data_IF_277769904562
#
_entry.id   IF_277769904562
#
_cell.length_a   1.000
_cell.length_b   1.000
_cell.length_c   1.000
_cell.angle_alpha   90.00
_cell.angle_beta   90.00
_cell.angle_gamma   90.00
#
_symmetry.space_group_name_H-M   'P 1'
#
loop_
_entity.id
_entity.type
_entity.pdbx_description
1 polymer ?
#
# COMPACT_ATOMS: atom_id res chain seq x y z
N UNK A 1 10.74 -7.14 21.68
CA UNK A 1 9.34 -6.72 22.76
C UNK A 1 9.24 -5.13 22.47
N UNK A 2 8.43 -4.89 21.48
CA UNK A 2 8.56 -3.43 21.40
C UNK A 2 7.51 -2.67 22.50
N UNK A 3 8.20 -1.86 23.19
CA UNK A 3 7.81 -1.16 24.55
C UNK A 3 6.20 0.05 24.10
N UNK A 4 5.91 0.50 23.24
CA UNK A 4 5.34 1.45 22.75
C UNK A 4 3.49 0.95 22.27
N UNK A 5 3.71 -0.63 21.69
CA UNK A 5 2.40 -1.29 21.18
C UNK A 5 2.21 -2.04 22.55
N UNK A 6 2.56 -2.22 24.11
CA UNK A 6 2.29 -2.40 24.99
C UNK A 6 1.61 -1.24 25.87
N UNK A 7 1.76 0.01 25.45
CA UNK A 7 1.13 1.47 25.75
C UNK A 7 0.08 2.25 25.13
N UNK A 8 -0.59 1.44 23.98
CA UNK A 8 -1.46 1.68 23.04
C UNK A 8 -1.17 3.58 22.32
N UNK A 9 0.25 3.32 22.28
CA UNK A 9 0.22 4.92 21.76
C UNK A 9 0.91 4.61 20.40
N UNK A 10 0.57 4.69 19.60
CA UNK A 10 1.01 4.82 17.67
C UNK A 10 2.28 5.86 18.18
N UNK A 11 3.48 5.18 17.90
CA UNK A 11 4.55 5.99 17.65
C UNK A 11 4.60 7.18 16.43
N UNK A 12 5.33 8.36 16.48
CA UNK A 12 5.41 9.20 15.08
C UNK A 12 5.08 7.80 13.91
N UNK A 13 4.70 8.58 12.81
CA UNK A 13 4.56 8.08 11.19
C UNK A 13 5.99 7.33 11.24
N UNK A 14 6.07 6.10 10.58
CA UNK A 14 7.52 5.95 10.17
C UNK A 14 7.86 6.82 8.83
N UNK A 15 9.31 6.97 8.83
CA UNK A 15 9.95 7.55 7.83
C UNK A 15 9.61 7.10 6.54
N UNK A 16 8.99 6.88 5.31
CA UNK A 16 8.88 6.07 4.14
C UNK A 16 9.13 6.79 3.24
N UNK A 17 9.65 7.67 3.53
CA UNK A 17 10.86 8.58 2.17
C UNK A 17 11.64 7.39 1.42
N UNK A 18 12.28 6.62 1.86
CA UNK A 18 13.43 5.68 1.04
C UNK A 18 12.80 4.91 0.32
N UNK A 19 13.51 4.39 -0.81
CA UNK A 19 13.43 3.16 -1.38
C UNK A 19 15.01 2.62 -2.26
N UNK A 20 15.14 1.76 -3.11
CA UNK A 20 15.99 1.19 -3.53
C UNK A 20 15.56 0.22 -5.12
N UNK A 21 14.48 0.17 -5.17
CA UNK A 21 13.70 -0.06 -6.34
C UNK A 21 13.28 0.81 -7.38
N UNK A 22 13.46 1.11 -8.48
CA UNK A 22 12.69 1.89 -9.49
C UNK A 22 11.00 1.33 -10.05
N UNK A 23 10.33 2.04 -10.30
CA UNK A 23 8.98 1.66 -10.90
C UNK A 23 8.95 2.15 -12.61
N UNK A 24 9.09 1.32 -13.23
CA UNK A 24 8.40 1.76 -14.63
C UNK A 24 6.61 1.52 -14.48
N UNK A 25 6.25 2.38 -15.27
CA UNK A 25 5.12 2.32 -15.21
C UNK A 25 4.46 1.92 -16.71
N UNK A 26 3.79 1.03 -17.12
CA UNK A 26 3.82 1.17 -18.63
C UNK A 26 2.44 2.16 -18.64
N UNK A 27 2.59 2.54 -19.74
CA UNK A 27 1.51 3.24 -20.79
C UNK A 27 1.32 2.29 -22.30
N UNK A 28 0.37 1.23 -21.84
CA UNK A 28 -0.34 0.20 -22.87
C UNK A 28 -1.08 1.05 -23.86
N UNK A 29 -0.42 0.13 -24.92
CA UNK A 29 -1.59 0.13 -26.31
C UNK A 29 -0.44 1.82 -26.85
N UNK A 30 0.58 2.57 -26.32
CA UNK A 30 1.02 3.74 -26.45
C UNK A 30 1.03 4.57 -28.20
N UNK A 31 0.99 3.29 -29.05
CA UNK A 31 0.86 4.03 -30.47
C UNK A 31 -0.32 4.23 -30.65
N UNK A 32 -1.85 3.94 -30.22
CA UNK A 32 -3.02 4.68 -30.12
C UNK A 32 -3.06 5.79 -29.29
N UNK A 33 -2.37 6.22 -28.73
CA UNK A 33 -2.65 7.60 -27.73
C UNK A 33 -1.93 8.64 -28.53
N UNK A 34 -2.84 9.83 -28.29
CA UNK A 34 -1.82 10.72 -29.16
C UNK A 34 -1.28 11.66 -27.66
N UNK A 35 -0.36 12.33 -27.95
CA UNK A 35 0.61 12.47 -27.14
C UNK A 35 0.06 13.15 -25.52
N UNK A 36 -1.00 14.08 -25.97
CA UNK A 36 -1.33 14.49 -24.60
C UNK A 36 -1.82 13.79 -23.75
N UNK A 37 -2.78 12.44 -24.35
CA UNK A 37 -3.15 11.41 -23.69
C UNK A 37 -2.04 10.69 -22.71
N UNK A 38 -0.66 10.51 -23.66
CA UNK A 38 0.31 9.81 -23.44
C UNK A 38 0.89 11.03 -21.87
N UNK A 39 0.88 12.09 -21.76
CA UNK A 39 1.10 13.08 -21.10
C UNK A 39 0.30 12.99 -19.75
N UNK A 40 -0.92 13.10 -19.78
CA UNK A 40 -2.02 12.85 -18.76
C UNK A 40 -1.36 11.15 -18.13
N UNK A 41 -1.48 10.39 -18.88
CA UNK A 41 -0.99 9.15 -18.13
C UNK A 41 0.48 9.32 -17.42
N UNK A 42 1.38 9.43 -17.67
CA UNK A 42 2.65 9.74 -17.54
C UNK A 42 2.44 10.56 -15.99
N UNK A 43 2.00 11.82 -15.92
CA UNK A 43 1.62 12.30 -14.76
C UNK A 43 0.85 11.65 -13.79
N UNK A 44 -0.23 11.32 -14.40
CA UNK A 44 -0.87 10.12 -13.12
C UNK A 44 0.00 9.37 -12.56
N UNK A 45 0.97 8.87 -13.33
CA UNK A 45 1.70 7.23 -13.02
C UNK A 45 3.14 7.81 -12.08
N UNK A 46 3.63 9.29 -12.83
CA UNK A 46 4.65 10.12 -11.32
C UNK A 46 3.61 10.20 -10.36
N UNK A 47 2.73 10.92 -10.12
CA UNK A 47 2.07 11.33 -9.00
C UNK A 47 1.92 9.87 -8.00
N UNK A 48 1.65 8.55 -8.88
CA UNK A 48 1.40 7.47 -8.05
C UNK A 48 2.52 6.91 -7.96
N UNK A 49 4.00 7.18 -7.88
CA UNK A 49 5.18 6.63 -7.57
C UNK A 49 6.03 6.34 -8.59
N UNK A 50 5.67 6.30 -9.83
CA UNK A 50 6.32 6.32 -10.91
C UNK A 50 7.73 6.53 -11.49
N UNK A 51 8.79 6.27 -11.19
CA UNK A 51 10.20 6.69 -11.63
C UNK A 51 10.64 6.60 -12.94
N UNK A 52 9.65 6.01 -14.07
CA UNK A 52 9.99 5.55 -15.22
C UNK A 52 8.76 5.39 -16.13
N UNK A 53 8.55 6.15 -16.75
CA UNK A 53 7.37 6.10 -17.72
C UNK A 53 7.69 4.96 -18.95
N UNK A 54 7.03 4.31 -19.27
CA UNK A 54 7.38 3.07 -20.38
C UNK A 54 6.28 2.97 -21.40
N UNK A 55 6.53 3.29 -22.31
CA UNK A 55 6.03 3.07 -23.88
C UNK A 55 5.77 1.71 -24.03
N UNK A 56 4.49 1.16 -23.99
CA UNK A 56 4.44 -0.03 -24.62
C UNK A 56 4.02 0.16 -25.90
N UNK A 57 5.13 -0.83 -26.81
CA UNK A 57 4.70 -0.62 -28.50
C UNK A 57 3.46 -2.06 -28.27
N UNK A 58 2.93 -2.25 -29.81
CA UNK A 58 2.57 -3.11 -30.55
C UNK A 58 3.12 -3.73 -31.56
N UNK A 59 2.64 -5.59 -31.01
CA UNK A 59 2.95 -6.10 -32.65
C UNK A 59 2.39 -5.52 -33.62
N UNK A 60 3.14 -5.43 -34.91
CA UNK A 60 3.12 -5.31 -36.22
C UNK A 60 1.89 -3.67 -36.42
N UNK A 61 2.27 -2.95 -35.62
CA UNK A 61 1.40 -1.45 -35.60
C UNK A 61 2.76 -0.32 -35.27
N UNK A 62 2.26 -0.03 -36.63
CA UNK A 62 3.31 1.31 -36.60
C UNK A 62 3.17 2.63 -35.15
N UNK A 63 4.25 2.90 -34.44
CA UNK A 63 4.64 3.85 -33.66
C UNK A 63 4.87 5.39 -34.65
N UNK A 64 4.04 5.96 -35.16
CA UNK A 64 4.55 7.06 -35.95
C UNK A 64 5.10 8.64 -35.39
N UNK A 65 4.08 8.61 -34.18
CA UNK A 65 4.35 9.67 -33.31
C UNK A 65 5.74 9.17 -31.74
N UNK A 66 6.32 8.36 -32.41
CA UNK A 66 6.98 7.70 -31.26
C UNK A 66 8.11 8.89 -30.78
N UNK A 67 8.53 9.12 -31.55
CA UNK A 67 9.48 10.58 -31.60
C UNK A 67 9.07 11.80 -30.38
N UNK A 68 7.78 11.94 -31.36
CA UNK A 68 7.39 13.21 -30.58
C UNK A 68 6.91 13.06 -28.83
N UNK A 69 6.40 11.78 -28.52
CA UNK A 69 5.75 10.76 -27.61
C UNK A 69 7.13 11.46 -26.80
N UNK A 70 8.30 10.81 -27.04
CA UNK A 70 9.65 10.72 -26.18
C UNK A 70 10.06 12.27 -26.15
N UNK A 71 10.05 12.81 -26.81
CA UNK A 71 10.70 14.40 -26.56
C UNK A 71 9.55 14.82 -25.57
N UNK A 72 8.18 14.73 -25.74
CA UNK A 72 6.99 15.43 -25.24
C UNK A 72 7.82 15.28 -23.65
N UNK A 73 7.93 13.70 -23.37
CA UNK A 73 7.87 13.20 -21.94
C UNK A 73 9.00 13.56 -21.26
N UNK A 74 10.38 14.26 -21.83
CA UNK A 74 11.40 14.11 -21.65
C UNK A 74 11.54 15.93 -21.45
N UNK A 75 11.01 16.53 -22.01
CA UNK A 75 10.83 17.83 -21.96
C UNK A 75 10.03 18.16 -20.78
N UNK A 76 9.32 17.66 -20.11
CA UNK A 76 8.02 17.44 -18.73
C UNK A 76 9.07 16.67 -18.01
N UNK A 77 10.17 16.58 -17.57
CA UNK A 77 11.33 16.28 -16.67
C UNK A 77 11.43 14.44 -16.31
N UNK A 78 10.44 13.81 -17.12
CA UNK A 78 10.09 11.86 -17.03
C UNK A 78 11.21 11.42 -17.71
N UNK A 79 11.89 10.59 -16.98
CA UNK A 79 12.69 9.53 -17.72
C UNK A 79 11.64 8.52 -18.34
N UNK A 80 12.15 7.99 -19.41
CA UNK A 80 11.28 7.37 -20.43
C UNK A 80 12.15 5.72 -21.27
N UNK A 81 11.49 5.11 -20.73
CA UNK A 81 11.18 3.57 -21.49
C UNK A 81 10.31 3.39 -22.65
N UNK A 82 11.19 2.83 -23.63
CA UNK A 82 10.14 2.15 -24.60
C UNK A 82 10.53 0.62 -25.16
N UNK A 83 9.02 -0.31 -24.77
CA UNK A 83 9.05 -1.92 -24.94
C UNK A 83 8.69 -2.06 -25.94
N UNK A 84 9.40 -2.31 -27.19
CA UNK A 84 8.96 -2.69 -28.56
C UNK A 84 9.58 -4.34 -29.05
N UNK A 85 9.08 -5.30 -29.64
CA UNK A 85 9.59 -6.54 -30.11
C UNK A 85 10.05 -5.83 -31.84
N UNK A 86 10.04 -4.79 -32.47
CA UNK A 86 10.64 -4.15 -33.20
C UNK A 86 11.98 -3.09 -33.26
N UNK A 87 13.02 -3.48 -33.60
CA UNK A 87 14.35 -3.09 -33.31
C UNK A 87 14.64 -1.58 -34.26
N UNK A 88 14.05 -1.27 -35.14
CA UNK A 88 14.12 -0.08 -35.52
C UNK A 88 13.55 0.82 -34.76
N UNK A 89 12.22 0.66 -34.21
CA UNK A 89 11.41 1.49 -33.09
C UNK A 89 12.28 1.62 -31.75
N UNK A 90 13.17 0.57 -31.67
CA UNK A 90 14.24 0.64 -30.02
C UNK A 90 15.33 1.64 -30.95
N UNK A 91 15.55 1.63 -31.87
CA UNK A 91 16.65 2.89 -32.31
C UNK A 91 16.37 4.16 -32.65
N UNK A 92 15.00 4.06 -33.32
CA UNK A 92 14.61 5.43 -33.29
C UNK A 92 13.92 5.94 -31.43
N UNK A 93 13.59 5.27 -30.70
CA UNK A 93 13.07 5.66 -29.46
C UNK A 93 14.55 5.99 -28.63
N UNK A 94 16.13 5.29 -28.92
CA UNK A 94 16.95 5.52 -28.25
C UNK A 94 17.75 7.05 -28.83
N UNK A 95 17.44 7.14 -30.41
CA UNK A 95 18.01 8.64 -30.60
C UNK A 95 17.11 9.82 -30.35
N UNK A 96 15.88 9.47 -30.14
CA UNK A 96 14.80 10.52 -30.07
C UNK A 96 15.09 11.22 -28.43
N UNK A 97 15.89 10.16 -27.43
CA UNK A 97 15.84 10.20 -26.09
C UNK A 97 16.07 9.50 -24.98
N UNK A 98 15.84 8.23 -25.18
CA UNK A 98 14.64 7.22 -24.55
C UNK A 98 16.07 6.64 -23.37
N UNK A 99 15.59 6.81 -22.30
CA UNK A 99 16.55 6.26 -20.96
C UNK A 99 16.81 5.00 -20.93
N UNK A 100 15.52 4.47 -21.21
CA UNK A 100 15.65 2.60 -21.41
C UNK A 100 14.72 2.56 -22.96
N UNK A 101 15.61 1.38 -23.49
CA UNK A 101 14.66 0.30 -23.87
C UNK A 101 14.63 -1.45 -23.48
N UNK A 102 14.06 -1.80 -23.88
CA UNK A 102 13.00 -3.02 -23.14
C UNK A 102 13.45 -3.85 -24.40
N UNK A 103 13.82 -5.61 -23.60
CA UNK A 103 13.44 -6.74 -24.66
C UNK A 103 14.67 -6.82 -25.40
N UNK A 104 15.73 -6.41 -25.35
CA UNK A 104 16.94 -6.66 -25.77
C UNK A 104 17.30 -8.20 -25.71
N UNK A 105 17.51 -9.23 -26.62
CA UNK A 105 18.63 -10.66 -26.45
C UNK A 105 19.51 -10.52 -27.21
N UNK A 106 20.49 -11.64 -27.19
CA UNK A 106 21.65 -12.19 -27.51
C UNK A 106 21.50 -11.63 -28.91
N UNK A 107 20.37 -12.12 -29.94
CA UNK A 107 20.26 -11.82 -31.42
C UNK A 107 20.11 -10.51 -31.66
N UNK A 108 19.48 -9.52 -30.84
CA UNK A 108 19.27 -8.07 -30.92
C UNK A 108 20.36 -6.89 -30.33
N UNK A 109 21.65 -7.30 -29.72
CA UNK A 109 22.42 -6.69 -28.73
C UNK A 109 22.96 -5.86 -29.87
N UNK A 110 23.29 -6.17 -30.91
CA UNK A 110 23.93 -4.90 -31.29
C UNK A 110 23.29 -3.35 -31.18
N UNK A 111 21.72 -3.07 -30.99
CA UNK A 111 21.01 -2.15 -31.46
C UNK A 111 21.67 -0.74 -29.81
N UNK A 112 22.08 -1.95 -29.13
CA UNK A 112 22.57 -1.33 -27.70
C UNK A 112 23.84 -0.60 -28.11
N UNK A 113 24.76 -0.73 -29.12
CA UNK A 113 25.63 0.07 -29.81
C UNK A 113 25.04 1.69 -30.52
N UNK A 114 23.62 1.64 -31.06
CA UNK A 114 23.36 2.42 -31.74
C UNK A 114 23.30 3.62 -30.74
N UNK A 115 22.78 3.34 -29.61
CA UNK A 115 21.91 4.34 -28.52
C UNK A 115 22.81 4.70 -27.46
N UNK A 116 22.34 5.85 -26.68
CA UNK A 116 22.57 5.68 -25.43
C UNK A 116 21.69 5.09 -24.21
N UNK A 117 20.88 4.60 -24.70
CA UNK A 117 20.10 3.97 -23.77
C UNK A 117 20.10 3.08 -23.05
N UNK A 118 19.80 2.58 -21.97
CA UNK A 118 20.11 1.65 -21.06
C UNK A 118 18.94 0.46 -21.39
N UNK A 119 20.00 -0.91 -22.16
CA UNK A 119 18.68 -1.88 -22.23
C UNK A 119 18.49 -2.80 -21.16
N UNK A 120 17.14 -3.20 -21.24
CA UNK A 120 17.46 -4.48 -20.66
C UNK A 120 16.86 -5.70 -21.18
N UNK A 121 17.97 -6.41 -20.95
CA UNK A 121 18.33 -7.54 -21.42
C UNK A 121 17.46 -8.96 -21.10
N UNK A 122 16.84 -9.91 -21.77
CA UNK A 122 15.80 -10.92 -21.86
C UNK A 122 16.40 -12.53 -22.65
N UNK A 123 16.02 -13.33 -22.19
CA UNK A 123 16.14 -14.73 -22.83
C UNK A 123 15.77 -14.58 -24.17
N UNK A 124 16.75 -15.08 -25.16
CA UNK A 124 16.16 -15.20 -26.74
C UNK A 124 15.12 -16.51 -26.57
N UNK A 125 14.74 -16.92 -25.98
CA UNK A 125 13.84 -18.09 -25.86
C UNK A 125 13.06 -18.06 -24.45
N UNK A 126 11.56 -18.13 -24.25
CA UNK A 126 11.04 -18.21 -22.56
C UNK A 126 11.91 -19.26 -22.19
N UNK A 127 12.37 -18.71 -20.94
CA UNK A 127 12.87 -19.76 -19.70
C UNK A 127 14.52 -20.02 -20.03
N UNK A 128 15.00 -19.80 -21.19
CA UNK A 128 16.47 -20.17 -21.62
C UNK A 128 17.19 -18.80 -20.92
N UNK A 129 17.33 -19.30 -19.53
CA UNK A 129 18.62 -18.15 -18.82
C UNK A 129 19.73 -18.68 -19.66
N UNK A 130 20.01 -19.46 -19.72
CA UNK A 130 21.63 -19.48 -21.10
C UNK A 130 21.70 -18.76 -21.58
N UNK A 131 20.98 -18.14 -22.59
CA UNK A 131 20.43 -17.62 -23.71
C UNK A 131 21.09 -15.42 -23.09
N UNK A 132 20.29 -15.22 -21.92
CA UNK A 132 20.58 -14.39 -21.24
C UNK A 132 21.49 -14.24 -20.70
N UNK A 133 22.28 -15.16 -20.11
CA UNK A 133 23.97 -15.42 -19.52
C UNK A 133 24.64 -14.74 -20.61
N UNK A 134 24.51 -15.17 -22.05
CA UNK A 134 25.58 -14.62 -22.76
C UNK A 134 25.32 -12.99 -23.59
N UNK A 135 24.17 -12.73 -23.61
CA UNK A 135 23.97 -11.16 -23.31
C UNK A 135 24.62 -10.64 -22.09
N UNK A 136 24.11 -11.26 -21.15
CA UNK A 136 25.03 -10.25 -19.94
C UNK A 136 26.46 -10.04 -20.11
N UNK A 137 26.93 -11.32 -19.87
CA UNK A 137 28.53 -11.61 -20.51
C UNK A 137 28.75 -10.65 -21.60
N UNK A 138 28.53 -10.53 -22.64
CA UNK A 138 29.04 -9.99 -23.95
C UNK A 138 28.45 -8.08 -23.36
N UNK A 139 27.61 -7.92 -22.68
CA UNK A 139 27.12 -6.12 -22.07
C UNK A 139 28.74 -5.86 -21.15
N UNK A 140 28.98 -6.50 -20.23
CA UNK A 140 29.72 -6.89 -19.19
C UNK A 140 31.07 -6.68 -20.08
N UNK A 141 31.26 -7.13 -20.98
CA UNK A 141 32.32 -7.07 -21.62
C UNK A 141 32.65 -6.01 -22.37
N UNK A 142 31.51 -5.74 -22.67
CA UNK A 142 31.47 -3.77 -23.33
C UNK A 142 31.70 -2.66 -22.42
N UNK A 143 31.62 -3.37 -20.96
CA UNK A 143 31.57 -1.93 -19.77
C UNK A 143 30.10 -0.68 -20.25
N UNK A 144 29.19 -1.96 -20.71
CA UNK A 144 27.97 -0.93 -21.06
C UNK A 144 26.80 -1.05 -20.12
N UNK A 145 26.15 0.04 -19.13
CA UNK A 145 24.86 -0.80 -18.76
C UNK A 145 23.49 -1.14 -19.17
N UNK A 146 23.63 -2.01 -18.44
CA UNK A 146 22.31 -2.80 -18.66
C UNK A 146 21.25 -3.42 -17.36
N UNK A 147 20.34 -3.62 -17.54
CA UNK A 147 19.59 -4.41 -16.81
C UNK A 147 19.07 -6.14 -17.27
N UNK A 148 18.99 -6.83 -16.28
CA UNK A 148 18.88 -8.36 -16.91
C UNK A 148 16.98 -8.62 -16.45
N UNK A 149 16.38 -9.35 -17.20
CA UNK A 149 15.14 -9.94 -16.62
C UNK A 149 14.73 -11.20 -17.28
N UNK A 150 14.94 -12.36 -16.44
CA UNK A 150 14.76 -13.44 -16.59
C UNK A 150 13.29 -14.18 -17.26
N UNK A 151 12.80 -12.97 -16.97
CA UNK A 151 10.92 -12.92 -16.98
C UNK A 151 9.83 -13.84 -15.81
N UNK A 152 8.98 -13.33 -15.67
CA UNK A 152 8.51 -13.77 -14.60
C UNK A 152 7.12 -14.34 -15.54
N UNK A 153 7.03 -15.57 -15.20
CA UNK A 153 6.18 -16.58 -15.48
C UNK A 153 4.61 -16.23 -15.39
N UNK A 154 3.62 -16.40 -15.74
CA UNK A 154 1.90 -16.51 -15.54
C UNK A 154 1.89 -18.03 -13.84
N UNK A 155 0.94 -17.73 -13.53
CA UNK A 155 0.54 -19.29 -12.71
C UNK A 155 0.37 -20.14 -13.31
N UNK A 156 0.74 -21.67 -13.74
CA UNK A 156 0.47 -22.95 -14.83
C UNK A 156 1.25 -22.58 -15.73
N UNK A 157 1.72 -21.60 -16.19
CA UNK A 157 3.00 -22.11 -16.85
C UNK A 157 4.04 -21.48 -16.92
N UNK A 158 5.12 -21.84 -15.60
CA UNK A 158 6.15 -21.61 -14.89
C UNK A 158 6.63 -20.15 -14.14
N UNK A 159 5.26 -19.98 -13.13
CA UNK A 159 5.63 -18.75 -12.22
C UNK A 159 6.59 -19.31 -11.13
N UNK A 160 6.48 -20.07 -10.67
CA UNK A 160 7.45 -21.07 -9.83
C UNK A 160 8.83 -21.26 -10.07
N UNK A 161 8.99 -21.58 -10.78
CA UNK A 161 10.33 -21.75 -11.96
C UNK A 161 11.08 -20.08 -12.57
N UNK A 162 10.05 -19.64 -12.60
CA UNK A 162 10.46 -18.13 -12.86
C UNK A 162 10.97 -17.42 -11.51
N UNK A 163 10.53 -17.79 -10.09
CA UNK A 163 11.35 -17.37 -9.34
C UNK A 163 12.51 -18.15 -9.10
N UNK A 164 12.83 -18.93 -9.60
CA UNK A 164 13.93 -20.00 -9.53
C UNK A 164 14.81 -19.00 -10.51
N UNK A 165 14.59 -19.16 -11.68
CA UNK A 165 15.91 -18.87 -12.44
C UNK A 165 15.97 -16.67 -12.01
N UNK A 166 14.95 -15.99 -11.32
CA UNK A 166 15.41 -15.06 -10.90
C UNK A 166 16.60 -14.81 -9.73
N UNK A 167 16.37 -15.62 -8.61
CA UNK A 167 16.99 -16.30 -7.54
C UNK A 167 18.70 -16.34 -8.08
N UNK A 168 18.52 -17.73 -9.08
CA UNK A 168 19.78 -18.42 -9.90
C UNK A 168 20.87 -17.01 -10.93
N UNK A 169 19.73 -16.12 -11.19
CA UNK A 169 20.57 -15.17 -11.89
C UNK A 169 21.06 -14.26 -11.39
N UNK A 170 20.98 -13.94 -10.02
CA UNK A 170 21.25 -12.75 -8.65
C UNK A 170 22.09 -14.03 -8.04
N UNK A 171 22.18 -14.84 -7.79
CA UNK A 171 23.30 -15.60 -7.43
C UNK A 171 24.71 -15.84 -7.97
N UNK A 172 24.44 -15.88 -9.15
CA UNK A 172 24.97 -15.90 -10.67
C UNK A 172 26.25 -14.84 -10.68
N UNK A 173 25.17 -13.47 -10.52
CA UNK A 173 25.85 -12.24 -10.95
C UNK A 173 25.38 -11.45 -10.02
N UNK A 174 25.85 -11.39 -8.83
CA UNK A 174 25.33 -10.20 -7.59
C UNK A 174 25.38 -9.25 -8.05
N UNK A 175 26.07 -8.56 -8.74
CA UNK A 175 26.23 -7.46 -8.93
C UNK A 175 25.66 -6.64 -10.30
N UNK A 176 24.72 -7.68 -11.20
CA UNK A 176 23.92 -7.34 -12.14
C UNK A 176 22.50 -6.44 -11.61
N UNK A 177 22.17 -5.10 -12.55
CA UNK A 177 20.69 -4.79 -12.41
C UNK A 177 19.70 -5.40 -12.72
N UNK A 178 18.81 -6.01 -11.92
CA UNK A 178 17.73 -6.72 -12.22
C UNK A 178 16.39 -5.74 -12.67
N UNK A 179 15.49 -6.47 -13.57
CA UNK A 179 14.24 -5.68 -13.70
C UNK A 179 13.50 -7.29 -13.58
N UNK A 180 12.29 -6.96 -12.92
CA UNK A 180 11.25 -7.59 -12.79
C UNK A 180 9.76 -7.33 -13.57
N UNK A 181 9.09 -7.43 -14.68
CA UNK A 181 7.70 -7.52 -14.93
C UNK A 181 6.83 -8.44 -13.98
N UNK A 182 6.01 -7.68 -13.27
CA UNK A 182 5.40 -7.82 -12.53
C UNK A 182 3.56 -8.33 -12.83
N UNK A 183 3.15 -7.67 -13.90
CA UNK A 183 2.08 -7.82 -14.64
C UNK A 183 1.61 -9.16 -14.79
N UNK A 184 2.35 -10.33 -15.28
CA UNK A 184 1.80 -11.59 -15.80
C UNK A 184 1.13 -12.47 -14.12
N UNK A 185 1.01 -11.59 -13.38
CA UNK A 185 0.71 -12.17 -11.69
C UNK A 185 -0.51 -10.95 -11.10
N UNK A 186 -0.25 -9.80 -11.38
CA UNK A 186 -1.66 -9.10 -11.07
C UNK A 186 -2.76 -8.97 -12.35
N UNK A 187 -2.20 -9.04 -13.23
CA UNK A 187 -3.39 -8.95 -14.57
C UNK A 187 -3.92 -10.33 -14.48
N UNK A 188 -3.06 -11.43 -14.77
CA UNK A 188 -3.54 -12.76 -15.03
C UNK A 188 -4.36 -13.65 -13.74
N UNK A 189 -4.20 -12.49 -12.24
CA UNK A 189 -5.16 -13.78 -11.62
C UNK A 189 -6.08 -12.87 -10.65
N UNK A 190 -7.24 -13.18 -10.48
CA UNK A 190 -8.31 -12.66 -9.73
C UNK A 190 -8.50 -12.96 -8.84
N UNK A 191 -7.32 -12.24 -7.61
CA UNK A 191 -7.45 -11.84 -6.64
C UNK A 191 -7.00 -10.19 -6.37
N UNK A 192 -6.71 -10.17 -4.96
CA UNK A 192 -6.74 -8.59 -4.46
C UNK A 192 -5.13 -8.50 -4.81
N UNK A 193 -4.81 -7.66 -5.65
CA UNK A 193 -3.37 -7.24 -6.31
C UNK A 193 -2.56 -6.64 -5.11
N UNK A 194 -3.15 -5.66 -4.24
CA UNK A 194 -2.62 -5.40 -3.34
C UNK A 194 -1.66 -6.43 -2.33
N UNK A 195 -2.12 -7.54 -2.48
CA UNK A 195 -1.43 -8.75 -1.61
C UNK A 195 -0.82 -9.41 -2.19
N UNK A 196 -0.60 -10.06 -4.05
CA UNK A 196 0.05 -10.29 -4.92
C UNK A 196 1.26 -9.12 -4.86
N UNK A 197 1.27 -8.36 -5.07
CA UNK A 197 1.97 -6.81 -5.14
C UNK A 197 3.04 -7.11 -3.83
N UNK A 198 2.26 -6.70 -2.82
CA UNK A 198 3.06 -7.40 -1.66
C UNK A 198 4.13 -8.49 -1.25
N UNK A 199 3.92 -9.82 -1.87
CA UNK A 199 4.31 -10.28 -1.78
C UNK A 199 5.75 -10.95 -3.10
N UNK A 200 5.20 -10.15 -4.44
CA UNK A 200 6.19 -10.23 -5.48
C UNK A 200 7.28 -8.58 -5.09
N UNK A 201 6.89 -8.09 -3.99
CA UNK A 201 8.11 -6.75 -4.12
C UNK A 201 8.81 -7.54 -2.49
N UNK A 202 7.90 -8.63 -1.79
CA UNK A 202 8.80 -9.01 -0.85
C UNK A 202 10.03 -10.18 -1.75
N UNK A 203 9.80 -10.57 -2.58
CA UNK A 203 11.12 -11.60 -3.31
C UNK A 203 11.47 -10.40 -4.06
N UNK A 204 11.41 -9.12 -4.43
CA UNK A 204 12.12 -8.30 -5.26
C UNK A 204 13.03 -7.42 -4.12
N UNK A 205 12.43 -7.71 -2.84
CA UNK A 205 13.35 -7.03 -1.50
C UNK A 205 14.26 -7.63 -1.05
N UNK A 206 14.16 -9.48 -0.98
CA UNK A 206 15.00 -10.25 -0.42
C UNK A 206 15.98 -10.43 -1.71
N UNK A 207 15.89 -10.11 -3.12
CA UNK A 207 16.88 -10.86 -4.26
C UNK A 207 17.22 -9.13 -5.02
N UNK A 208 17.21 -8.30 -3.97
CA UNK A 208 17.35 -6.70 -4.56
C UNK A 208 17.38 -6.09 -5.99
N UNK A 209 15.96 -6.53 -6.26
CA UNK A 209 15.92 -6.49 -7.59
C UNK A 209 15.91 -4.95 -7.58
N UNK A 210 16.69 -4.40 -8.70
CA UNK A 210 16.81 -2.95 -8.90
C UNK A 210 15.28 -2.45 -9.76
N UNK A 211 14.61 -2.87 -10.38
CA UNK A 211 13.73 -2.12 -10.78
C UNK A 211 12.31 -3.16 -10.49
N UNK A 212 10.67 -2.99 -11.01
CA UNK A 212 9.60 -3.48 -11.58
C UNK A 212 9.41 -2.87 -12.74
N UNK A 213 8.48 -3.78 -13.64
CA UNK A 213 7.83 -3.26 -15.10
C UNK A 213 6.57 -3.28 -14.21
N UNK A 214 5.14 -2.39 -14.15
CA UNK A 214 4.50 -2.26 -13.60
C UNK A 214 2.87 -1.66 -14.69
N UNK A 215 2.19 -2.99 -14.84
CA UNK A 215 1.61 -3.14 -16.05
C UNK A 215 0.37 -2.89 -15.99
N UNK A 216 -0.46 -1.62 -16.35
CA UNK A 216 -2.23 -1.57 -16.27
C UNK A 216 -2.66 -1.46 -17.63
N UNK A 217 -3.05 -2.97 -17.89
CA UNK A 217 -3.68 -3.13 -19.13
C UNK A 217 -5.60 -3.72 -18.45
N UNK A 218 -5.66 -4.05 -17.29
CA UNK A 218 -6.85 -4.42 -16.61
C UNK A 218 -7.50 -3.16 -15.89
N UNK A 219 -8.50 -2.66 -15.97
CA UNK A 219 -9.64 -1.44 -15.26
C UNK A 219 -8.98 -2.27 -13.53
N UNK A 220 -8.61 -3.90 -13.59
CA UNK A 220 -8.78 -4.43 -11.94
C UNK A 220 -6.99 -4.45 -11.79
N UNK A 221 -6.12 -3.63 -12.42
CA UNK A 221 -4.90 -3.07 -12.03
C UNK A 221 -4.81 -1.82 -11.76
N UNK A 222 -5.93 -0.90 -11.28
CA UNK A 222 -6.23 0.66 -11.19
C UNK A 222 -5.31 1.33 -10.14
N UNK A 223 -4.65 0.45 -8.91
CA UNK A 223 -4.00 0.90 -8.28
C UNK A 223 -2.13 0.34 -8.16
N UNK A 224 -2.34 -0.43 -9.12
CA UNK A 224 -1.01 -1.36 -8.97
C UNK A 224 0.18 -0.32 -8.98
N UNK A 225 0.42 0.75 -9.34
CA UNK A 225 1.40 2.26 -9.32
C UNK A 225 1.76 2.28 -7.71
N UNK A 226 0.17 2.47 -7.03
CA UNK A 226 0.29 2.70 -6.17
C UNK A 226 0.90 2.17 -4.83
N UNK A 227 0.30 0.46 -5.19
CA UNK A 227 0.83 -0.71 -4.29
C UNK A 227 2.17 -0.86 -4.84
N UNK A 228 2.34 -0.59 -5.50
CA UNK A 228 4.07 -1.11 -5.72
C UNK A 228 4.77 0.00 -5.34
N UNK A 229 4.45 1.47 -5.15
CA UNK A 229 5.49 2.33 -4.89
C UNK A 229 5.43 2.14 -3.16
N UNK A 230 3.68 1.84 -2.11
CA UNK A 230 3.66 1.86 -0.68
C UNK A 230 4.56 0.31 -0.63
N UNK A 231 4.37 -0.93 -1.39
CA UNK A 231 4.88 -1.97 -1.17
C UNK A 231 6.92 -1.91 -0.91
N UNK A 232 7.26 -1.16 -2.08
CA UNK A 232 8.64 -1.24 -2.34
C UNK A 232 9.25 -0.23 -0.91
N UNK A 233 8.74 0.96 -0.36
CA UNK A 233 9.25 1.34 0.53
C UNK A 233 8.79 0.63 2.03
N UNK A 234 7.87 0.20 1.93
CA UNK A 234 7.44 -1.08 3.48
C UNK A 234 8.63 -1.87 2.93
N UNK A 235 8.70 -2.57 2.45
CA UNK A 235 9.92 -3.76 2.24
C UNK A 235 11.39 -3.61 2.61
N UNK A 236 11.60 -2.04 2.08
CA UNK A 236 12.80 -1.65 2.13
C UNK A 236 13.03 -1.10 3.48
N UNK A 237 12.07 -0.41 4.42
CA UNK A 237 12.26 -0.33 5.53
C UNK A 237 12.45 -1.68 6.69
N UNK A 238 11.69 -2.28 6.28
CA UNK A 238 11.63 -3.96 6.96
C UNK A 238 12.90 -4.37 6.81
N UNK A 239 13.71 -3.64 5.51
CA UNK A 239 14.97 -4.62 5.49
C UNK A 239 16.27 -3.92 6.11
N UNK A 240 15.97 -2.63 5.97
CA UNK A 240 16.98 -1.96 6.59
C UNK A 240 17.14 -2.10 8.01
N UNK A 241 15.74 -2.40 8.91
CA UNK A 241 15.73 -2.54 10.46
C UNK A 241 15.87 -4.33 10.74
N UNK A 242 16.19 -4.38 9.51
CA UNK A 242 16.27 -6.03 9.74
C UNK A 242 14.82 -6.80 10.37
N UNK A 243 13.39 -6.57 10.13
CA UNK A 243 12.37 -6.92 10.81
C UNK A 243 11.56 -7.07 10.00
N UNK A 244 10.31 -8.10 10.32
CA UNK A 244 8.92 -8.18 9.58
C UNK A 244 8.85 -7.02 8.37
N UNK A 245 8.10 -6.92 7.92
CA UNK A 245 7.59 -5.81 6.95
C UNK A 245 6.00 -5.93 7.86
N UNK A 246 5.76 -6.32 9.09
CA UNK A 246 4.25 -6.03 9.95
C UNK A 246 4.24 -5.03 10.77
N UNK A 247 3.33 -4.10 10.97
CA UNK A 247 3.38 -2.86 11.50
C UNK A 247 4.12 -1.74 11.16
N UNK A 248 4.78 -1.74 10.33
CA UNK A 248 5.30 -0.79 9.72
C UNK A 248 4.62 0.77 9.16
N UNK A 249 3.56 -0.15 7.94
CA UNK A 249 2.35 0.51 7.63
C UNK A 249 1.07 -0.08 7.63
N UNK A 250 -0.08 0.17 7.80
CA UNK A 250 -1.05 -0.62 7.25
C UNK A 250 -1.88 -0.55 6.07
N UNK A 251 -1.06 0.57 5.11
CA UNK A 251 -1.95 0.74 3.80
C UNK A 251 -1.98 -0.34 2.93
N UNK A 252 -1.34 -0.89 2.83
CA UNK A 252 -1.55 -2.05 1.75
C UNK A 252 -2.65 -3.04 2.25
N UNK A 253 -3.23 -2.83 3.45
CA UNK A 253 -4.75 -3.68 3.93
C UNK A 253 -5.88 -2.95 3.65
N UNK A 254 -6.01 -2.92 2.56
CA UNK A 254 -7.42 -1.82 2.26
C UNK A 254 -8.69 -3.15 2.44
N UNK A 255 -9.12 -4.27 2.63
CA UNK A 255 -10.16 -4.75 2.72
C UNK A 255 -10.33 -4.85 4.00
N UNK A 256 -9.14 -5.18 5.20
CA UNK A 256 -9.66 -5.70 7.12
C UNK A 256 -8.79 -5.04 7.84
N UNK A 257 -8.64 -4.24 8.31
CA UNK A 257 -7.83 -3.92 9.59
C UNK A 257 -6.83 -5.28 10.25
N UNK A 258 -6.11 -4.57 11.22
CA UNK A 258 -5.28 -5.83 12.17
C UNK A 258 -6.29 -5.77 13.00
N UNK A 259 -6.76 -4.52 13.92
CA UNK A 259 -7.47 -4.83 15.02
C UNK A 259 -9.16 -4.16 14.77
N UNK A 260 -9.81 -4.70 14.26
CA UNK A 260 -11.01 -4.19 13.26
C UNK A 260 -12.35 -3.14 14.52
N UNK A 261 -12.21 -4.38 15.91
CA UNK A 261 -13.30 -3.91 17.24
C UNK A 261 -12.10 -3.06 18.02
N UNK A 262 -11.85 -2.09 18.14
CA UNK A 262 -11.44 -1.20 19.28
C UNK A 262 -11.93 -1.54 20.59
N UNK A 263 -13.35 -1.67 20.81
CA UNK A 263 -13.45 -1.83 22.19
C UNK A 263 -14.92 -3.29 22.05
N UNK A 264 -14.68 -3.72 23.36
CA UNK A 264 -15.70 -4.93 23.68
C UNK A 264 -17.00 -4.35 23.51
N UNK A 265 -18.41 -5.28 23.09
CA UNK A 265 -19.59 -5.27 23.76
C UNK A 265 -19.99 -4.63 24.93
N UNK A 266 -19.05 -5.17 26.13
CA UNK A 266 -19.29 -4.83 27.55
C UNK A 266 -18.69 -3.35 27.70
N UNK A 267 -18.07 -2.82 27.11
CA UNK A 267 -17.18 -1.67 27.24
C UNK A 267 -17.97 -0.89 26.45
N UNK A 268 -18.76 -1.11 24.92
CA UNK A 268 -19.70 -0.19 24.47
C UNK A 268 -21.05 0.06 25.30
N UNK A 269 -20.95 -1.25 26.28
CA UNK A 269 -22.65 -1.07 27.36
C UNK A 269 -22.57 -0.07 28.08
N UNK A 270 -21.00 0.33 28.82
CA UNK A 270 -20.93 0.99 29.53
C UNK A 270 -20.92 2.47 29.29
N UNK A 271 -20.66 2.73 28.07
CA UNK A 271 -20.35 3.88 27.70
C UNK A 271 -21.83 4.11 27.43
N UNK A 272 -22.87 3.40 26.69
CA UNK A 272 -23.70 3.43 26.61
C UNK A 272 -24.69 3.85 27.68
N UNK A 273 -24.57 3.44 28.69
CA UNK A 273 -24.77 3.57 30.19
C UNK A 273 -24.84 5.16 30.84
N UNK A 274 -23.43 5.70 30.35
CA UNK A 274 -23.40 7.01 30.79
C UNK A 274 -23.54 8.20 29.55
N UNK A 275 -24.67 8.04 28.81
CA UNK A 275 -24.84 9.07 27.54
C UNK A 275 -26.51 9.39 28.11
N UNK A 276 -26.54 10.63 28.10
CA UNK A 276 -27.62 11.47 28.94
C UNK A 276 -28.24 12.45 27.69
N UNK A 277 -27.88 12.55 26.68
CA UNK A 277 -28.28 13.22 25.52
C UNK A 277 -28.95 12.54 24.36
N UNK A 278 -29.65 12.69 23.55
CA UNK A 278 -30.73 12.48 22.51
C UNK A 278 -29.67 12.12 21.34
N UNK A 279 -28.32 12.96 21.29
CA UNK A 279 -27.17 12.18 19.97
C UNK A 279 -26.98 10.64 19.98
N UNK A 280 -27.64 10.25 18.83
CA UNK A 280 -27.03 9.03 18.16
C UNK A 280 -25.61 9.41 18.19
N UNK A 281 -24.84 7.89 18.78
CA UNK A 281 -23.71 7.30 18.62
C UNK A 281 -23.49 5.69 18.26
N UNK A 282 -22.77 5.62 17.19
CA UNK A 282 -22.36 4.52 16.22
C UNK A 282 -21.68 3.77 16.62
N UNK A 283 -21.16 2.43 17.57
CA UNK A 283 -19.94 1.95 17.75
C UNK A 283 -20.03 0.28 17.01
N UNK A 284 -19.05 -0.20 16.73
CA UNK A 284 -19.02 -1.19 16.20
C UNK A 284 -18.27 -2.81 17.01
N UNK A 285 -18.59 -3.90 17.27
CA UNK A 285 -18.05 -4.58 17.97
C UNK A 285 -17.98 -5.82 17.58
N UNK A 286 -17.23 -7.14 17.53
CA UNK A 286 -17.76 -8.24 17.45
C UNK A 286 -19.12 -8.99 17.44
N UNK A 287 -19.95 -8.21 18.17
CA UNK A 287 -21.92 -8.71 18.24
C UNK A 287 -22.34 -7.90 17.19
N UNK A 288 -21.91 -7.13 16.46
CA UNK A 288 -22.50 -6.38 15.46
C UNK A 288 -22.57 -4.61 15.65
N UNK A 289 -23.40 -4.21 14.93
CA UNK A 289 -23.51 -2.49 15.26
C UNK A 289 -24.21 -1.92 16.61
N UNK A 290 -23.52 -1.08 17.42
CA UNK A 290 -24.26 -0.74 18.58
C UNK A 290 -24.65 0.42 18.62
N UNK A 291 -25.79 1.33 18.57
CA UNK A 291 -26.77 2.42 18.30
C UNK A 291 -27.36 2.88 19.67
N UNK A 292 -27.15 3.89 20.05
CA UNK A 292 -27.13 4.32 21.69
C UNK A 292 -27.26 5.66 21.66
N UNK A 293 -28.10 5.60 22.58
CA UNK A 293 -28.34 7.74 23.12
C UNK A 293 -29.33 7.47 24.25
N UNK A 294 -29.72 8.44 25.28
CA UNK A 294 -30.32 8.20 26.09
C UNK A 294 -31.73 7.29 26.56
N UNK A 295 -32.13 7.34 25.25
CA UNK A 295 -33.39 7.05 25.23
C UNK A 295 -33.16 5.14 24.69
N UNK A 296 -32.18 4.64 24.38
CA UNK A 296 -31.82 3.43 24.18
C UNK A 296 -30.53 2.92 23.86
N UNK A 297 -30.37 1.68 24.16
CA UNK A 297 -28.65 1.13 23.24
C UNK A 297 -29.63 0.20 22.67
N UNK A 298 -29.26 -0.36 21.51
CA UNK A 298 -29.76 -1.57 20.60
C UNK A 298 -28.64 -1.85 19.51
N UNK A 299 -28.44 -3.39 19.58
CA UNK A 299 -27.47 -4.24 19.21
C UNK A 299 -28.20 -4.94 18.01
N UNK A 300 -27.51 -5.01 16.41
CA UNK A 300 -28.24 -5.66 15.40
C UNK A 300 -26.88 -5.77 14.33
N UNK A 301 -27.15 -6.85 13.54
CA UNK A 301 -26.49 -7.17 12.67
C UNK A 301 -26.73 -6.21 10.84
N UNK A 302 -28.00 -5.69 10.81
CA UNK A 302 -28.35 -5.41 10.01
C UNK A 302 -29.26 -3.66 10.17
N UNK A 303 -28.22 -2.99 9.21
CA UNK A 303 -29.05 -1.64 9.44
C UNK A 303 -30.10 -1.22 9.19
N UNK A 304 -31.45 -2.14 8.52
CA UNK A 304 -32.39 -1.64 8.70
C UNK A 304 -33.65 -2.04 9.41
N UNK A 305 -33.00 -3.32 10.25
CA UNK A 305 -33.93 -3.68 11.32
C UNK A 305 -33.70 -3.14 12.70
N UNK A 306 -32.42 -2.05 12.73
CA UNK A 306 -32.52 -1.14 13.73
C UNK A 306 -33.50 0.24 13.53
N UNK A 307 -33.86 0.81 12.91
CA UNK A 307 -34.21 1.96 12.41
C UNK A 307 -35.63 1.98 13.42
N UNK A 308 -36.41 1.13 13.11
CA UNK A 308 -37.89 1.00 13.80
C UNK A 308 -37.41 1.29 15.63
N UNK A 309 -36.60 1.00 16.26
CA UNK A 309 -36.02 1.01 17.49
C UNK A 309 -35.50 2.72 17.40
N UNK A 310 -35.19 3.48 16.61
CA UNK A 310 -34.69 4.17 16.33
C UNK A 310 -35.60 6.13 16.57
N UNK A 311 -36.80 5.93 16.65
CA UNK A 311 -37.60 6.81 16.51
C UNK A 311 -37.37 8.21 15.69
N UNK A 312 -37.23 7.71 14.49
CA UNK A 312 -36.71 9.33 13.61
C UNK A 312 -37.64 9.10 12.50
N UNK A 313 -38.63 8.00 12.84
CA UNK A 313 -39.61 7.89 11.21
C UNK A 313 -40.41 9.72 11.01
N UNK A 314 -40.32 10.64 12.06
CA UNK A 314 -40.63 11.90 11.26
C UNK A 314 -39.67 12.98 11.14
N UNK A 315 -38.18 12.21 10.68
CA UNK A 315 -36.92 13.33 11.06
C UNK A 315 -36.14 12.79 9.69
N UNK A 316 -36.80 13.00 8.68
CA UNK A 316 -36.30 12.43 7.33
C UNK A 316 -34.35 12.99 7.46
N UNK A 317 -34.64 13.97 7.89
CA UNK A 317 -32.79 14.67 7.48
C UNK A 317 -32.15 13.48 8.33
N UNK A 318 -32.01 13.15 9.78
CA UNK A 318 -31.80 12.50 10.47
C UNK A 318 -31.77 10.74 10.29
N UNK A 319 -32.84 10.62 9.96
CA UNK A 319 -32.87 9.31 9.60
C UNK A 319 -32.09 8.77 8.19
N UNK A 320 -31.90 10.20 7.17
CA UNK A 320 -31.18 9.83 5.96
C UNK A 320 -29.37 9.53 6.58
N UNK A 321 -28.73 10.56 7.62
CA UNK A 321 -27.63 10.64 8.36
C UNK A 321 -27.41 9.53 8.82
N UNK A 322 -28.73 8.62 9.65
CA UNK A 322 -27.79 7.24 10.51
C UNK A 322 -28.02 6.37 9.32
N UNK A 323 -28.53 6.29 7.85
CA UNK A 323 -28.47 5.48 7.27
C UNK A 323 -26.89 5.45 6.45
N UNK A 324 -26.69 6.70 6.10
CA UNK A 324 -25.27 6.11 5.84
C UNK A 324 -24.15 5.63 6.49
N UNK A 325 -24.39 6.29 7.94
CA UNK A 325 -23.52 6.06 9.21
C UNK A 325 -23.64 4.39 9.52
N UNK A 326 -24.98 3.95 9.54
CA UNK A 326 -24.80 2.49 9.89
C UNK A 326 -24.69 1.68 8.41
N UNK A 327 -24.88 2.03 7.49
CA UNK A 327 -24.50 1.43 6.25
C UNK A 327 -22.36 1.29 6.21
N UNK A 328 -21.98 2.53 6.48
CA UNK A 328 -20.87 2.92 6.61
C UNK A 328 -20.02 1.44 7.41
N UNK A 329 -21.14 1.61 8.70
CA UNK A 329 -20.80 0.87 9.78
C UNK A 329 -20.65 -0.50 10.01
N UNK A 330 -21.80 -1.24 9.23
CA UNK A 330 -22.06 -2.64 8.35
C UNK A 330 -21.12 -2.91 7.55
N UNK A 331 -20.67 -2.33 6.55
CA UNK A 331 -19.38 -2.58 5.93
C UNK A 331 -17.92 -2.73 6.49
N UNK A 332 -18.05 -1.90 7.68
CA UNK A 332 -17.14 -2.23 8.48
C UNK A 332 -16.80 -3.30 9.16
N UNK A 333 -18.19 -3.92 9.82
CA UNK A 333 -18.43 -4.97 10.73
C UNK A 333 -18.35 -6.29 9.60
N UNK A 334 -18.88 -6.12 8.85
CA UNK A 334 -18.39 -7.36 7.30
C UNK A 334 -17.27 -7.53 7.16
N UNK A 335 -16.04 -6.56 6.88
CA UNK A 335 -15.25 -6.74 6.11
C UNK A 335 -13.57 -6.56 7.12
N UNK A 336 -14.60 -6.70 8.46
CA UNK A 336 -13.55 -6.26 9.41
C UNK A 336 -12.56 -4.90 9.48
N UNK A 337 -13.33 -3.80 9.38
CA UNK A 337 -12.88 -2.23 9.29
C UNK A 337 -12.56 -1.53 10.34
N UNK A 338 -12.08 -0.68 11.07
CA UNK A 338 -12.24 0.50 12.11
C UNK A 338 -13.17 0.88 10.84
N UNK A 339 -14.55 1.23 12.07
CA UNK A 339 -15.33 2.38 11.56
C UNK A 339 -15.17 3.53 12.71
N UNK A 340 -15.21 4.94 12.76
CA UNK A 340 -15.31 6.00 13.32
C UNK A 340 -16.53 6.20 12.95
N UNK A 341 -17.64 7.12 13.50
CA UNK A 341 -18.58 7.45 12.88
C UNK A 341 -17.90 9.12 12.06
N UNK A 342 -18.83 10.02 11.61
CA UNK A 342 -18.24 10.98 10.79
C UNK A 342 -17.27 10.81 10.19
N UNK A 343 -16.39 9.84 9.74
CA UNK A 343 -14.63 9.27 8.94
C UNK A 343 -14.95 8.25 8.22
N UNK A 344 -14.81 8.67 6.61
CA UNK A 344 -15.08 7.95 5.41
C UNK A 344 -14.24 6.34 6.04
N UNK A 345 -14.11 5.17 5.68
CA UNK A 345 -13.16 3.90 5.91
C UNK A 345 -12.38 3.66 5.19
N UNK A 346 -11.32 3.50 5.78
CA UNK A 346 -9.93 4.08 5.36
C UNK A 346 -9.53 2.87 4.41
N UNK A 347 -9.14 2.69 3.02
CA UNK A 347 -9.07 1.26 2.28
C UNK A 347 -7.76 1.43 1.55
N UNK A 348 -6.42 2.46 2.84
CA UNK A 348 -5.18 2.40 2.59
C UNK A 348 -4.96 3.21 0.84
N UNK A 349 -4.13 2.28 0.04
CA UNK A 349 -3.96 2.75 -1.31
C UNK A 349 -4.49 2.33 -2.36
N UNK A 350 -5.40 1.49 -1.93
CA UNK A 350 -6.58 0.74 -2.58
C UNK A 350 -7.88 2.24 -3.47
N UNK A 351 -7.70 3.13 -2.51
CA UNK A 351 -8.19 4.24 -2.73
C UNK A 351 -7.95 5.09 -3.05
N UNK A 352 -8.71 6.67 -3.55
CA UNK A 352 -7.77 7.97 -3.00
C UNK A 352 -8.36 8.11 -1.91
N UNK A 353 -7.56 8.68 -1.37
CA UNK A 353 -7.76 9.52 -0.01
C UNK A 353 -9.12 10.34 0.22
N UNK A 354 -10.36 9.58 1.10
CA UNK A 354 -11.60 10.51 0.75
C UNK A 354 -11.30 12.14 1.61
N UNK A 355 -12.44 12.57 1.31
CA UNK A 355 -12.25 14.35 2.09
C UNK A 355 -11.79 13.85 2.93
N UNK A 356 -11.13 14.39 3.79
CA UNK A 356 -10.66 14.35 5.28
C UNK A 356 -11.54 15.50 6.04
N UNK A 357 -12.55 14.87 7.05
CA UNK A 357 -13.47 16.08 7.82
C UNK A 357 -12.51 17.81 8.35
N UNK A 358 -11.06 17.61 7.74
CA UNK A 358 -9.97 18.56 8.43
C UNK A 358 -9.95 19.11 7.23
N UNK A 359 -10.71 20.06 6.28
CA UNK A 359 -10.09 20.74 5.27
C UNK A 359 -11.00 21.36 3.86
N UNK A 360 -11.52 22.80 4.65
CA UNK A 360 -11.87 23.76 3.33
C UNK A 360 -12.30 23.31 1.88
N UNK A 361 -13.09 22.28 2.10
CA UNK A 361 -14.25 22.14 1.20
C UNK A 361 -15.15 22.87 1.33
N UNK A 362 -16.00 23.55 -0.04
CA UNK A 362 -17.17 24.01 -0.04
C UNK A 362 -18.67 23.24 0.53
N UNK A 363 -18.52 22.87 1.02
CA UNK A 363 -19.45 22.08 1.37
C UNK A 363 -19.74 22.33 3.27
N UNK A 364 -21.06 23.25 3.51
CA UNK A 364 -21.39 22.89 4.78
C UNK A 364 -21.56 21.85 5.77
N UNK A 365 -20.44 21.43 6.22
CA UNK A 365 -20.95 20.45 7.26
C UNK A 365 -21.28 20.38 8.49
N UNK A 366 -22.52 20.31 8.76
CA UNK A 366 -23.39 20.74 9.98
C UNK A 366 -22.75 21.28 11.04
N UNK A 367 -23.28 22.41 11.56
CA UNK A 367 -22.64 22.79 12.84
C UNK A 367 -22.00 22.09 14.05
N UNK A 368 -22.72 20.53 14.24
CA UNK A 368 -22.93 19.55 14.93
C UNK A 368 -21.61 18.82 15.18
N UNK A 369 -21.38 19.32 13.60
CA UNK A 369 -19.78 17.56 13.52
C UNK A 369 -18.49 18.73 13.88
N UNK A 370 -18.60 19.97 13.55
CA UNK A 370 -17.94 20.90 14.10
C UNK A 370 -17.33 20.73 15.70
N UNK A 371 -18.74 21.06 16.24
CA UNK A 371 -18.17 21.03 17.65
C UNK A 371 -18.09 19.77 18.28
N UNK A 372 -18.65 18.59 17.92
CA UNK A 372 -18.25 17.23 18.34
C UNK A 372 -17.02 17.11 17.91
N UNK A 373 -16.43 17.38 16.74
CA UNK A 373 -14.62 16.95 16.48
C UNK A 373 -13.76 17.97 17.77
N UNK A 374 -14.36 19.23 18.15
CA UNK A 374 -13.63 19.70 18.81
C UNK A 374 -14.13 18.87 20.57
N UNK A 375 -14.99 18.38 20.77
CA UNK A 375 -15.49 17.91 22.06
C UNK A 375 -14.20 16.19 21.97
N UNK A 376 -14.42 15.63 20.68
CA UNK A 376 -13.56 14.38 20.67
C UNK A 376 -12.09 14.76 21.05
N UNK A 377 -11.50 16.04 20.10
CA UNK A 377 -10.27 16.38 20.78
C UNK A 377 -10.30 16.82 22.04
N UNK A 378 -11.04 17.10 22.71
CA UNK A 378 -11.02 17.28 24.22
C UNK A 378 -10.94 16.35 25.19
N UNK A 379 -12.15 15.72 24.83
CA UNK A 379 -12.16 14.12 25.47
C UNK A 379 -10.82 13.15 24.98
N UNK A 380 -10.31 13.09 24.02
CA UNK A 380 -8.80 12.11 23.94
C UNK A 380 -8.02 13.06 24.58
N UNK A 381 -7.75 14.15 25.11
CA UNK A 381 -7.04 14.82 25.72
C UNK A 381 -7.04 14.98 26.81
N UNK A 382 -8.31 14.70 27.74
CA UNK A 382 -8.62 14.43 29.03
C UNK A 382 -8.37 12.74 29.31
N UNK A 383 -8.98 12.12 28.74
CA UNK A 383 -8.53 10.69 28.52
C UNK A 383 -6.78 10.16 28.57
N UNK A 384 -6.29 10.76 27.81
CA UNK A 384 -4.77 10.82 27.91
C UNK A 384 -3.82 11.21 29.50
N UNK A 385 -4.39 12.48 29.70
CA UNK A 385 -4.33 13.39 31.14
C UNK A 385 -4.77 11.96 32.09
N UNK A 386 -6.18 11.81 32.11
CA UNK A 386 -6.46 10.73 33.29
C UNK A 386 -5.54 9.32 33.60
N UNK A 387 -5.17 8.96 32.00
CA UNK A 387 -4.00 7.45 31.79
C UNK A 387 -2.79 8.45 32.86
N UNK A 388 -2.16 9.36 32.42
CA UNK A 388 -1.55 9.53 33.13
C UNK A 388 -0.93 9.91 34.50
N UNK A 389 -2.10 10.61 35.15
CA UNK A 389 -2.71 10.74 36.49
C UNK A 389 -2.32 9.43 37.02
N UNK A 390 -3.17 8.47 36.67
CA UNK A 390 -3.46 6.90 36.96
C UNK A 390 -2.09 6.30 37.77
N UNK A 391 -1.49 6.34 35.87
CA UNK A 391 -0.07 5.78 36.14
C UNK A 391 0.87 6.29 37.22
N UNK A 392 1.04 7.76 37.34
CA UNK A 392 2.05 7.97 38.64
C UNK A 392 0.89 7.83 39.80
N UNK A 393 -0.01 7.47 39.90
CA UNK A 393 -0.60 7.34 41.48
C UNK A 393 -0.39 5.67 41.99
N UNK A 394 -0.32 4.75 41.40
CA UNK A 394 -0.34 3.16 41.73
C UNK A 394 1.45 3.19 42.29
N UNK A 395 2.30 3.65 42.75
CA UNK A 395 3.74 3.36 42.73
C UNK A 395 3.83 3.47 44.19
N UNK A 396 3.26 3.70 45.37
CA UNK A 396 3.03 4.28 46.88
C UNK A 396 3.17 3.51 47.49
N UNK A 397 1.78 2.45 47.43
CA UNK A 397 0.86 1.87 48.11
C UNK A 397 1.70 0.06 48.55
N UNK A 398 2.32 -0.13 47.48
CA UNK A 398 2.67 -2.05 47.17
C UNK A 398 4.25 -1.98 47.71
N UNK A 399 5.10 -1.23 48.23
CA UNK A 399 6.46 -1.10 48.27
C UNK A 399 7.08 -1.31 50.09
N UNK A 400 5.78 -0.66 50.73
CA UNK A 400 5.74 -0.98 52.26
C UNK A 400 5.55 -1.88 53.07
N UNK A 401 4.69 -2.88 52.39
CA UNK A 401 3.65 -4.25 52.84
C UNK A 401 5.11 -5.41 52.89
N UNK A 402 5.77 -5.43 51.64
CA UNK A 402 6.39 -6.34 50.50
C UNK A 402 7.99 -6.37 51.72
N UNK A 403 8.32 -5.20 52.16
CA UNK A 403 9.75 -4.62 53.08
C UNK A 403 9.54 -5.41 54.36
N UNK A 404 8.10 -5.09 55.26
CA UNK A 404 7.85 -5.25 56.46
C UNK A 404 7.97 -6.92 56.27
N UNK A 405 7.20 -7.73 55.68
CA UNK A 405 7.47 -9.15 55.19
C UNK A 405 8.93 -9.58 55.20
N UNK A 406 9.46 -9.55 54.54
CA UNK A 406 11.34 -10.18 54.71
C UNK A 406 12.01 -9.90 55.83
N UNK A 407 12.01 -8.47 56.60
CA UNK A 407 12.55 -8.49 57.60
C UNK A 407 12.61 -9.10 58.79
N UNK A 408 10.84 -10.05 58.64
CA UNK A 408 10.77 -10.88 59.99
C UNK A 408 10.95 -12.19 59.66
N UNK A 409 11.12 -12.41 58.79
CA UNK A 409 11.66 -13.71 58.24
C UNK A 409 12.93 -14.02 58.42
N UNK A 410 14.11 -12.95 58.29
CA UNK A 410 15.25 -13.08 58.94
C UNK A 410 15.82 -13.23 60.31
N UNK A 411 14.64 -12.76 61.46
CA UNK A 411 15.19 -13.25 62.79
C UNK A 411 14.73 -14.11 63.07
N UNK A 412 14.60 -15.08 62.54
CA UNK A 412 14.11 -16.60 63.22
C UNK A 412 14.36 -17.76 62.55
N UNK A 413 15.86 -17.94 62.18
CA UNK A 413 17.08 -18.41 61.61
C UNK A 413 18.50 -18.78 62.87
N UNK A 414 18.50 -18.02 63.53
CA UNK A 414 19.82 -18.19 64.53
C UNK A 414 19.13 -18.19 65.96
N UNK A 415 18.42 -19.49 66.30
CA UNK A 415 18.29 -20.46 67.41
C UNK A 415 17.73 -21.47 67.26
N UNK A 416 17.70 -22.65 66.94
CA UNK A 416 18.12 -23.87 67.64
C UNK A 416 18.67 -24.63 66.28
#
# INVERSE_FOLDING_TARGET
KDLPAFFGRPGPPRDLSRHDCLIFAEIVEAPHLPVEEILAQASHYAGAGADVIDLGCLPDTDFPHLEDAVSALQAQGYKVSVDSAEMEELSRAGRAGADYILSLSEETLHVADEVDSVPVLIPAKPGDLESLTRAIDAMMAAGKPFMADPILDPIHFGFTESLVRYRDLRQRYPGVDILMGVGNLTELTAADTTGITALLMGVVSELRIGAVLVVRVSPHCRRAVHEADLARRIMFAAREENSLPVGIDDGLMGLHDRRPTPYSADEITEFASLVQDPSFRIQVSEQGLHVFNRDGHHIGDEPFALFPELGVEADGPHAFYLGVELGRAHIAHRLGKVYTQDEELDWGCSAEPGPTATGEGEGTVPSHTLAMAAERRAAKKRAATKRQQQGAGGSKSGATEKAKKKAKRKTRGKKK
#
